data_IF_299617583465
#
_entry.id   IF_299617583465
#
_cell.length_a   1.000
_cell.length_b   1.000
_cell.length_c   1.000
_cell.angle_alpha   90.00
_cell.angle_beta   90.00
_cell.angle_gamma   90.00
#
_symmetry.space_group_name_H-M   'P 1'
#
loop_
_entity.id
_entity.type
_entity.pdbx_description
1 polymer ?
#
# COMPACT_ATOMS: atom_id res chain seq x y z
N UNK A 1 -37.79 -32.16 -14.02
CA UNK A 1 -36.53 -31.57 -13.46
C UNK A 1 -37.06 -30.09 -13.17
N UNK A 2 -37.03 -29.83 -11.95
CA UNK A 2 -37.52 -28.08 -12.10
C UNK A 2 -36.03 -27.51 -12.13
N UNK A 3 -35.88 -26.42 -12.87
CA UNK A 3 -35.06 -25.26 -12.81
C UNK A 3 -34.72 -24.46 -11.60
N UNK A 4 -33.56 -24.55 -11.04
CA UNK A 4 -33.17 -23.47 -9.92
C UNK A 4 -32.69 -22.06 -10.41
N UNK A 5 -32.58 -21.48 -9.39
CA UNK A 5 -31.94 -19.75 -9.49
C UNK A 5 -30.15 -19.81 -10.05
N UNK A 6 -29.62 -19.57 -10.86
CA UNK A 6 -28.29 -20.17 -11.41
C UNK A 6 -27.14 -19.12 -10.62
N UNK A 7 -27.51 -17.67 -10.21
CA UNK A 7 -26.88 -16.91 -9.22
C UNK A 7 -28.14 -15.91 -8.49
N UNK A 8 -27.36 -15.09 -7.63
CA UNK A 8 -27.89 -14.01 -6.41
C UNK A 8 -26.73 -13.52 -6.14
N UNK A 9 -27.03 -11.68 -5.79
CA UNK A 9 -26.05 -10.98 -5.35
C UNK A 9 -27.09 -10.44 -4.24
N UNK A 10 -28.21 -10.91 -3.86
CA UNK A 10 -28.91 -10.05 -2.61
C UNK A 10 -28.41 -9.48 -1.46
N UNK A 11 -27.69 -10.67 -1.08
CA UNK A 11 -27.37 -11.09 0.58
C UNK A 11 -26.20 -10.42 0.44
N UNK A 12 -25.41 -10.19 -0.85
CA UNK A 12 -23.86 -9.98 -0.72
C UNK A 12 -23.58 -8.39 0.12
N UNK A 13 -24.44 -7.45 -0.08
CA UNK A 13 -24.62 -5.83 0.21
C UNK A 13 -24.53 -5.89 1.70
N UNK A 14 -25.50 -6.96 1.97
CA UNK A 14 -25.98 -7.09 3.32
C UNK A 14 -24.55 -7.20 4.50
N UNK A 15 -24.31 -8.94 3.71
CA UNK A 15 -23.14 -9.10 4.61
C UNK A 15 -21.96 -8.41 4.54
N UNK A 16 -21.17 -7.31 3.46
CA UNK A 16 -19.96 -6.93 3.41
C UNK A 16 -20.18 -5.90 4.66
N UNK A 17 -21.64 -5.40 4.78
CA UNK A 17 -21.93 -4.16 5.66
C UNK A 17 -21.73 -4.55 6.63
N UNK A 18 -22.24 -5.80 7.28
CA UNK A 18 -22.40 -6.09 8.76
C UNK A 18 -21.12 -6.13 9.27
N UNK A 19 -19.55 -6.19 9.02
CA UNK A 19 -18.29 -5.79 10.04
C UNK A 19 -18.22 -4.23 8.91
N UNK A 20 -18.75 -3.67 8.20
CA UNK A 20 -18.19 -2.58 7.89
C UNK A 20 -17.02 -2.94 6.37
N UNK A 21 -17.13 -2.09 5.20
CA UNK A 21 -16.35 -1.55 4.56
C UNK A 21 -15.32 -1.31 5.19
N UNK A 22 -14.25 -1.97 5.26
CA UNK A 22 -12.81 -0.90 5.73
C UNK A 22 -12.04 -0.50 4.41
N UNK A 23 -11.69 0.87 4.61
CA UNK A 23 -10.39 2.07 3.80
C UNK A 23 -9.34 0.96 4.10
N UNK A 24 -8.67 1.14 3.08
CA UNK A 24 -6.97 1.21 3.02
C UNK A 24 -6.41 1.67 4.10
N UNK A 25 -5.75 0.97 4.69
CA UNK A 25 -4.77 1.72 5.91
C UNK A 25 -3.57 2.90 5.37
N UNK A 26 -3.73 4.49 6.03
CA UNK A 26 -2.86 5.35 5.64
C UNK A 26 -1.77 4.80 6.50
N UNK A 27 -0.67 4.89 5.84
CA UNK A 27 0.86 4.55 6.76
C UNK A 27 1.63 5.68 6.02
N UNK A 28 2.18 5.89 7.01
CA UNK A 28 3.65 7.51 6.91
C UNK A 28 4.74 7.02 5.72
N UNK A 29 4.74 5.53 5.91
CA UNK A 29 5.60 5.24 4.82
C UNK A 29 4.93 3.83 3.88
N UNK A 30 4.69 4.20 2.58
CA UNK A 30 4.08 3.15 1.69
C UNK A 30 4.98 2.28 1.00
N UNK A 31 4.68 1.27 0.74
CA UNK A 31 5.33 0.10 0.17
C UNK A 31 6.13 0.94 -1.35
N UNK A 32 7.35 0.44 -1.48
CA UNK A 32 7.61 1.18 -2.89
C UNK A 32 7.74 -0.22 -4.18
N UNK A 33 6.81 -0.82 -3.94
CA UNK A 33 7.06 -2.20 -4.82
C UNK A 33 6.41 -2.05 -6.10
N UNK A 34 6.79 -2.07 -7.34
CA UNK A 34 6.49 -1.89 -8.11
C UNK A 34 6.99 -0.57 -9.25
N UNK A 35 7.84 0.35 -7.93
CA UNK A 35 8.61 2.13 -8.58
C UNK A 35 9.34 1.70 -9.53
N UNK A 36 10.23 2.45 -10.12
CA UNK A 36 11.42 2.59 -11.09
C UNK A 36 11.91 1.88 -10.24
N UNK A 37 12.81 0.84 -11.09
CA UNK A 37 14.17 0.17 -10.35
C UNK A 37 15.44 1.51 -10.00
N UNK A 38 15.80 2.23 -11.45
CA UNK A 38 16.71 3.20 -10.98
C UNK A 38 16.48 4.18 -10.06
N UNK A 39 14.96 4.18 -10.13
CA UNK A 39 15.03 5.71 -8.78
C UNK A 39 15.08 4.89 -7.47
N UNK A 40 14.71 3.85 -7.30
CA UNK A 40 15.18 3.04 -6.26
C UNK A 40 16.75 2.95 -5.53
N UNK A 41 17.44 2.48 -7.10
CA UNK A 41 18.81 2.51 -6.54
C UNK A 41 19.34 3.89 -6.58
N UNK A 42 19.17 4.59 -7.01
CA UNK A 42 19.63 6.22 -6.57
C UNK A 42 19.07 6.49 -5.00
N UNK A 43 17.81 6.18 -5.00
CA UNK A 43 17.15 6.87 -3.17
C UNK A 43 18.12 5.84 -2.27
N UNK A 44 18.17 4.28 -2.84
CA UNK A 44 19.33 4.06 -1.85
C UNK A 44 20.41 4.74 -1.38
N UNK A 45 21.34 4.81 -2.38
CA UNK A 45 22.72 5.58 -2.17
C UNK A 45 22.42 6.89 -1.41
N UNK A 46 21.28 7.49 -1.99
CA UNK A 46 21.09 9.06 -1.09
C UNK A 46 20.90 8.85 0.32
N UNK A 47 20.18 7.75 0.57
CA UNK A 47 19.79 7.58 1.87
C UNK A 47 20.89 7.16 2.57
N UNK A 48 21.67 6.25 2.33
CA UNK A 48 23.18 6.23 2.61
C UNK A 48 24.20 7.10 2.88
N UNK A 49 24.68 7.73 1.89
CA UNK A 49 25.62 8.60 2.37
C UNK A 49 24.90 10.05 2.30
N UNK A 50 23.64 10.40 2.30
CA UNK A 50 23.45 12.03 2.90
C UNK A 50 23.10 11.85 4.02
N UNK A 51 23.26 11.10 5.09
CA UNK A 51 22.46 10.75 6.72
C UNK A 51 24.10 10.49 6.84
N UNK A 52 25.62 10.21 6.47
CA UNK A 52 26.77 10.09 7.20
C UNK A 52 27.81 10.94 7.32
N UNK A 53 27.66 12.21 6.22
CA UNK A 53 28.24 13.55 6.37
C UNK A 53 28.10 14.59 6.58
N UNK A 54 26.69 15.43 7.56
CA UNK A 54 27.18 17.06 7.27
C UNK A 54 26.62 16.44 9.23
N UNK A 55 28.07 16.21 9.96
CA UNK A 55 28.66 16.90 11.33
C UNK A 55 29.27 18.22 10.61
N UNK A 56 28.41 19.12 10.96
CA UNK A 56 28.43 20.67 10.83
C UNK A 56 30.26 20.45 11.49
N UNK A 57 31.27 21.10 10.86
CA UNK A 57 32.20 22.08 10.94
C UNK A 57 31.74 22.91 11.67
N UNK A 58 31.61 22.90 13.30
CA UNK A 58 31.54 24.38 13.70
C UNK A 58 32.63 25.28 13.29
N UNK A 59 32.96 25.91 12.37
CA UNK A 59 33.36 27.38 12.90
C UNK A 59 32.56 28.47 12.41
#
# INVERSE_FOLDING_TARGET
MVKSKNTCAHNNTQKAHANGIKKAKSNKKISTRGMDPKFLRNQKFAKKYNGTKRVQKDE
#
